data_IF_984325172783
#
_entry.id   IF_984325172783
#
_cell.length_a   1.000
_cell.length_b   1.000
_cell.length_c   1.000
_cell.angle_alpha   90.00
_cell.angle_beta   90.00
_cell.angle_gamma   90.00
#
_symmetry.space_group_name_H-M   'P 1'
#
loop_
_entity.id
_entity.type
_entity.pdbx_description
1 polymer ?
#
# COMPACT_ATOMS: atom_id res chain seq x y z
N UNK A 1 -5.38 8.24 25.49
CA UNK A 1 -4.74 8.43 24.44
C UNK A 1 -4.37 9.46 23.32
N UNK A 2 -4.03 10.69 23.51
CA UNK A 2 -4.90 11.74 22.79
C UNK A 2 -3.95 11.97 21.17
N UNK A 3 -5.33 11.81 20.63
CA UNK A 3 -4.98 11.69 19.22
C UNK A 3 -4.17 12.73 18.52
N UNK A 4 -3.03 12.58 17.49
CA UNK A 4 -2.38 13.70 16.99
C UNK A 4 -0.96 14.04 17.65
N UNK A 5 -0.63 13.42 18.51
CA UNK A 5 0.42 13.82 19.09
C UNK A 5 1.73 12.76 18.32
N UNK A 6 2.78 12.84 17.56
CA UNK A 6 3.58 11.85 16.98
C UNK A 6 4.45 11.02 18.23
N UNK A 7 4.46 9.63 18.23
CA UNK A 7 4.65 8.88 19.41
C UNK A 7 5.77 8.59 19.74
N UNK A 8 7.15 9.68 19.50
CA UNK A 8 8.22 9.77 20.25
C UNK A 8 8.85 10.80 18.94
N UNK A 9 10.21 10.51 19.58
CA UNK A 9 11.14 11.63 19.00
C UNK A 9 11.15 11.01 17.47
N UNK A 10 11.89 11.89 16.56
CA UNK A 10 12.05 11.57 15.26
C UNK A 10 13.16 10.30 15.21
N UNK A 11 12.79 9.94 14.16
CA UNK A 11 13.67 9.10 13.80
C UNK A 11 15.11 9.29 12.80
N UNK A 12 16.42 8.63 13.58
CA UNK A 12 17.51 9.48 13.08
C UNK A 12 17.91 9.00 11.24
N UNK A 13 18.18 9.80 10.92
CA UNK A 13 19.02 10.02 9.36
C UNK A 13 19.23 8.49 9.00
N UNK A 14 20.23 7.85 9.89
CA UNK A 14 20.70 6.41 9.06
C UNK A 14 19.53 5.77 9.35
N UNK A 15 18.44 5.81 10.08
CA UNK A 15 17.35 4.61 9.84
C UNK A 15 16.88 4.91 8.69
N UNK A 16 16.41 6.02 8.59
CA UNK A 16 15.85 6.66 7.42
C UNK A 16 16.13 5.92 6.19
N UNK A 17 17.43 6.23 6.03
CA UNK A 17 18.43 5.84 4.39
C UNK A 17 18.43 4.06 4.72
N UNK A 18 18.36 3.98 5.80
CA UNK A 18 18.33 2.15 6.15
C UNK A 18 16.82 1.43 5.74
N UNK A 19 16.18 1.79 6.12
CA UNK A 19 14.70 2.11 5.67
C UNK A 19 14.48 1.66 4.36
N UNK A 20 14.94 3.07 3.54
CA UNK A 20 14.15 3.50 1.87
C UNK A 20 15.43 2.28 1.43
N UNK A 21 16.56 1.85 2.17
CA UNK A 21 17.27 0.64 1.08
C UNK A 21 16.89 -0.46 1.38
N UNK A 22 16.16 -0.91 2.03
CA UNK A 22 15.68 -1.88 2.51
C UNK A 22 13.63 -2.45 1.65
N UNK A 23 13.65 -1.01 1.64
CA UNK A 23 12.24 -0.27 0.60
C UNK A 23 12.57 -1.23 -1.00
N UNK A 24 13.70 -0.53 -1.45
CA UNK A 24 14.53 -0.70 -2.35
C UNK A 24 14.66 -1.58 -2.95
N UNK A 25 15.19 -3.09 -2.30
CA UNK A 25 15.22 -4.13 -2.17
C UNK A 25 14.35 -5.56 -2.48
N UNK A 26 13.11 -4.34 -1.48
CA UNK A 26 11.92 -5.03 -1.99
C UNK A 26 11.18 -4.84 -3.15
N UNK A 27 11.80 -3.86 -3.78
CA UNK A 27 11.02 -3.09 -5.03
C UNK A 27 10.12 -2.46 -5.19
N UNK A 28 10.35 -1.37 -4.06
CA UNK A 28 10.08 -0.26 -4.29
C UNK A 28 10.73 0.98 -4.68
N UNK A 29 10.51 1.48 -5.30
CA UNK A 29 11.27 3.43 -5.69
C UNK A 29 11.29 3.97 -4.39
N UNK A 30 10.45 4.37 -3.58
CA UNK A 30 10.52 5.35 -2.54
C UNK A 30 9.25 4.99 -1.56
N UNK A 31 9.08 5.61 -0.22
CA UNK A 31 8.24 5.87 0.62
C UNK A 31 7.06 5.99 0.02
N UNK A 32 6.85 6.55 -0.81
CA UNK A 32 5.49 7.05 -1.62
C UNK A 32 4.87 5.88 -2.67
N UNK A 33 5.33 5.62 -2.68
CA UNK A 33 5.33 4.10 -4.09
C UNK A 33 4.86 2.58 -3.06
N UNK A 34 6.14 2.46 -1.66
CA UNK A 34 5.98 1.54 -1.08
C UNK A 34 4.12 2.24 -0.04
N UNK A 35 3.95 2.84 0.01
CA UNK A 35 3.07 3.67 1.02
C UNK A 35 1.34 2.82 0.50
N UNK A 36 0.90 2.42 -0.27
CA UNK A 36 0.28 1.41 -0.69
C UNK A 36 0.33 -0.32 -0.01
N UNK A 37 1.37 -0.67 -0.75
CA UNK A 37 1.43 -1.90 0.26
C UNK A 37 2.28 -1.95 1.74
N UNK A 38 3.13 -0.90 1.77
CA UNK A 38 3.31 -1.21 3.64
C UNK A 38 2.55 -0.57 4.25
N UNK A 39 1.39 0.21 3.90
CA UNK A 39 0.49 1.29 4.67
C UNK A 39 0.66 2.31 5.70
N UNK A 40 1.94 2.48 4.76
CA UNK A 40 2.52 4.12 5.17
C UNK A 40 1.14 5.05 5.37
N UNK A 41 1.31 5.83 6.35
CA UNK A 41 0.38 6.93 6.37
C UNK A 41 1.09 8.52 5.46
N UNK A 42 0.14 9.50 5.46
CA UNK A 42 0.62 10.44 4.65
C UNK A 42 2.10 11.10 5.31
N UNK A 43 2.44 11.12 6.19
CA UNK A 43 3.54 11.65 6.93
C UNK A 43 4.80 10.89 6.73
N UNK A 44 4.53 9.56 7.08
CA UNK A 44 5.46 8.40 6.24
C UNK A 44 6.29 8.65 5.16
N UNK A 45 4.91 8.47 3.89
CA UNK A 45 5.10 8.93 2.36
C UNK A 45 6.18 9.70 2.09
N UNK A 46 6.02 10.76 3.43
CA UNK A 46 7.16 12.03 3.09
C UNK A 46 8.25 11.82 3.95
N UNK A 47 8.10 10.77 4.26
CA UNK A 47 9.96 10.25 4.54
C UNK A 47 10.15 10.82 6.29
N UNK A 48 9.08 10.71 6.60
CA UNK A 48 9.14 11.46 8.27
C UNK A 48 8.59 10.26 9.07
N UNK A 49 9.48 9.48 9.70
CA UNK A 49 9.46 8.61 11.17
C UNK A 49 9.53 8.86 12.15
N UNK A 50 9.19 8.10 13.07
CA UNK A 50 9.25 8.26 14.26
C UNK A 50 10.08 7.08 14.50
N UNK A 51 11.40 7.19 15.45
CA UNK A 51 12.31 5.96 15.90
C UNK A 51 11.60 4.87 16.14
N UNK A 52 10.19 4.39 16.81
CA UNK A 52 9.62 3.37 16.97
C UNK A 52 9.27 3.52 15.73
N UNK A 53 8.33 3.58 14.59
CA UNK A 53 8.08 3.48 13.69
C UNK A 53 8.87 2.85 12.80
N UNK A 54 9.92 3.98 12.76
CA UNK A 54 11.08 3.45 11.58
C UNK A 54 11.84 2.04 11.85
N UNK A 55 12.26 1.95 13.47
CA UNK A 55 12.61 0.43 14.12
C UNK A 55 11.44 -0.84 13.50
N UNK A 56 9.92 -0.67 13.59
CA UNK A 56 9.15 -1.64 13.93
C UNK A 56 9.21 -2.20 12.15
N UNK A 57 9.50 -1.11 11.24
CA UNK A 57 8.98 -1.24 9.65
C UNK A 57 10.53 -2.25 8.95
N UNK A 58 11.60 -1.77 9.65
CA UNK A 58 12.63 -2.23 9.49
C UNK A 58 12.91 -3.47 10.04
N UNK A 59 12.50 -4.22 10.90
CA UNK A 59 12.37 -5.36 11.14
C UNK A 59 11.36 -6.34 10.11
N UNK A 60 10.18 -5.18 10.00
CA UNK A 60 9.02 -6.42 9.03
C UNK A 60 9.81 -6.48 8.13
N UNK A 61 10.47 -5.87 7.50
CA UNK A 61 10.77 -6.16 5.64
C UNK A 61 12.11 -7.14 5.82
N UNK A 62 13.03 -6.57 7.10
CA UNK A 62 13.91 -8.11 7.22
C UNK A 62 13.05 -9.35 7.58
N UNK A 63 12.16 -9.48 8.20
CA UNK A 63 11.42 -10.66 8.36
C UNK A 63 10.58 -11.02 7.27
N UNK A 64 10.10 -9.97 6.32
CA UNK A 64 9.71 -10.73 5.15
C UNK A 64 10.76 -11.02 3.61
N UNK A 65 12.13 -10.56 4.21
CA UNK A 65 13.03 -10.58 3.16
C UNK A 65 13.60 -12.46 3.64
N UNK A 66 13.88 -12.48 5.15
CA UNK A 66 14.50 -14.13 5.36
C UNK A 66 13.32 -14.99 5.37
N UNK A 67 11.78 -14.67 5.24
CA UNK A 67 10.28 -15.72 5.53
C UNK A 67 9.40 -15.22 4.26
N UNK A 68 9.52 -14.92 2.98
CA UNK A 68 8.86 -15.05 1.99
C UNK A 68 7.39 -15.23 2.24
N UNK A 69 7.27 -16.59 2.98
CA UNK A 69 5.61 -17.15 3.39
C UNK A 69 5.23 -17.03 4.41
N UNK A 70 5.79 -15.83 5.78
CA UNK A 70 5.22 -15.54 6.89
C UNK A 70 4.14 -14.05 6.26
N UNK A 71 2.99 -14.93 6.79
CA UNK A 71 1.92 -13.31 6.42
C UNK A 71 2.49 -12.62 7.31
N UNK A 72 1.93 -10.84 6.99
CA UNK A 72 2.94 -10.20 7.28
C UNK A 72 2.03 -9.98 8.73
N UNK A 73 2.58 -10.06 9.98
CA UNK A 73 2.08 -9.79 11.40
C UNK A 73 1.51 -8.05 11.25
N UNK A 74 0.61 -7.50 10.33
CA UNK A 74 0.69 -6.39 10.52
C UNK A 74 0.40 -5.82 12.30
N UNK A 75 1.27 -4.50 12.47
CA UNK A 75 1.31 -3.99 13.64
C UNK A 75 0.09 -3.25 13.82
N UNK A 76 -0.74 -3.83 15.18
CA UNK A 76 -2.20 -3.52 14.84
C UNK A 76 -2.35 -2.08 15.66
N UNK A 77 -2.20 -1.19 14.64
CA UNK A 77 -2.26 0.23 15.24
C UNK A 77 -4.29 0.35 14.76
N UNK A 78 -4.60 0.20 16.28
CA UNK A 78 -5.88 0.16 16.29
C UNK A 78 -7.09 0.81 15.59
N UNK A 79 -7.80 -0.11 14.45
CA UNK A 79 -9.25 0.20 14.39
C UNK A 79 -9.45 2.18 13.85
N UNK A 80 -9.46 2.17 12.54
CA UNK A 80 -10.78 2.68 11.88
C UNK A 80 -11.29 1.41 11.43
N UNK A 81 -12.17 0.88 12.08
CA UNK A 81 -13.14 -0.46 11.91
C UNK A 81 -14.01 0.01 10.61
N UNK A 82 -13.63 -0.35 9.26
CA UNK A 82 -14.39 -0.55 8.23
C UNK A 82 -14.00 -2.11 8.20
N UNK A 83 -14.59 -2.94 8.21
CA UNK A 83 -14.50 -4.11 7.87
C UNK A 83 -14.50 -4.61 6.00
N UNK A 84 -13.50 -5.17 5.54
CA UNK A 84 -13.74 -6.57 5.16
C UNK A 84 -12.57 -7.22 5.03
N UNK A 85 -13.12 -8.45 5.78
CA UNK A 85 -12.39 -9.58 5.29
C UNK A 85 -12.27 -9.73 3.86
N UNK A 86 -11.15 -10.62 3.61
CA UNK A 86 -11.02 -11.49 2.18
C UNK A 86 -9.95 -10.72 1.10
N UNK A 87 -8.87 -10.91 0.43
CA UNK A 87 -8.32 -12.06 -0.72
C UNK A 87 -9.29 -13.25 -0.94
N UNK A 88 -9.51 -13.84 -2.00
CA UNK A 88 -8.58 -13.82 -3.12
C UNK A 88 -8.88 -12.75 -3.98
N UNK A 89 -8.15 -12.62 -4.74
CA UNK A 89 -8.13 -11.29 -5.55
C UNK A 89 -9.15 -10.50 -5.85
N UNK A 90 -10.25 -10.17 -5.50
CA UNK A 90 -11.63 -9.33 -5.90
C UNK A 90 -12.01 -8.48 -6.24
N UNK A 91 -12.46 -8.51 -7.47
CA UNK A 91 -13.39 -8.00 -8.24
C UNK A 91 -14.47 -7.28 -7.68
N UNK A 92 -14.32 -6.45 -7.30
CA UNK A 92 -15.41 -4.70 -7.04
C UNK A 92 -16.76 -4.92 -7.20
N UNK A 93 -18.39 -4.96 -6.77
CA UNK A 93 -19.13 -5.47 -7.91
C UNK A 93 -19.15 -4.56 -8.68
N UNK A 94 -18.84 -3.24 -9.11
CA UNK A 94 -18.75 -2.82 -10.26
C UNK A 94 -17.90 -3.53 -11.24
N UNK A 95 -16.70 -3.91 -11.01
CA UNK A 95 -16.08 -4.70 -11.94
C UNK A 95 -16.43 -6.42 -12.48
N UNK A 96 -17.53 -6.69 -11.49
CA UNK A 96 -18.08 -7.59 -11.97
C UNK A 96 -19.30 -7.78 -12.61
N UNK A 97 -20.47 -6.30 -12.84
CA UNK A 97 -21.03 -5.65 -13.71
C UNK A 97 -20.78 -5.69 -15.12
N UNK A 98 -18.93 -5.01 -14.73
CA UNK A 98 -18.64 -5.07 -16.23
C UNK A 98 -18.11 -6.09 -16.87
N UNK A 99 -18.00 -7.28 -16.17
CA UNK A 99 -17.70 -8.52 -17.24
C UNK A 99 -19.11 -9.06 -17.69
N UNK A 100 -20.01 -9.00 -17.69
CA UNK A 100 -21.56 -9.16 -17.92
C UNK A 100 -21.58 -8.38 -18.89
N UNK A 101 -20.84 -7.24 -19.46
CA UNK A 101 -21.00 -6.31 -20.64
C UNK A 101 -20.16 -7.14 -21.59
N UNK A 102 -20.99 -7.35 -22.98
CA UNK A 102 -19.96 -7.57 -23.72
C UNK A 102 -18.89 -6.32 -24.65
N UNK A 103 -17.49 -6.77 -24.66
CA UNK A 103 -16.40 -6.13 -24.98
C UNK A 103 -17.18 -4.86 -26.09
N UNK A 104 -18.03 -5.36 -27.07
CA UNK A 104 -18.50 -4.01 -28.38
C UNK A 104 -18.91 -3.21 -27.11
N UNK A 105 -19.94 -3.81 -26.39
CA UNK A 105 -20.77 -2.54 -25.73
C UNK A 105 -19.85 -1.58 -25.06
N UNK A 106 -18.88 -2.53 -24.56
CA UNK A 106 -18.00 -1.43 -23.27
C UNK A 106 -17.57 -0.78 -24.41
N UNK A 107 -16.94 -1.14 -25.82
CA UNK A 107 -16.25 -0.24 -26.32
C UNK A 107 -17.11 0.93 -26.84
N UNK A 108 -18.26 0.68 -27.85
CA UNK A 108 -19.12 1.50 -27.76
C UNK A 108 -19.48 2.53 -26.98
N UNK A 109 -19.74 2.41 -25.69
CA UNK A 109 -19.71 3.21 -24.66
C UNK A 109 -18.64 4.30 -24.56
N UNK A 110 -17.35 3.33 -24.77
CA UNK A 110 -16.34 4.70 -24.59
C UNK A 110 -16.12 5.64 -25.74
N UNK A 111 -16.51 5.07 -27.06
CA UNK A 111 -16.27 6.01 -28.32
C UNK A 111 -17.19 7.05 -27.91
N UNK A 112 -19.00 6.64 -27.46
CA UNK A 112 -19.98 7.72 -27.23
C UNK A 112 -19.46 8.73 -26.28
N UNK A 113 -18.46 8.53 -25.39
CA UNK A 113 -17.79 9.28 -24.28
C UNK A 113 -16.79 10.32 -24.70
N UNK A 114 -16.10 9.83 -26.00
CA UNK A 114 -15.62 10.26 -26.61
C UNK A 114 -13.94 9.89 -26.95
N UNK A 115 -14.00 8.69 -26.32
CA UNK A 115 -12.90 8.16 -26.70
C UNK A 115 -12.46 6.81 -27.83
N UNK A 116 -11.37 7.13 -28.50
CA UNK A 116 -10.94 6.08 -29.91
C UNK A 116 -11.05 4.78 -29.28
N UNK A 117 -11.44 3.60 -29.47
CA UNK A 117 -11.34 2.18 -29.30
C UNK A 117 -10.40 1.56 -30.40
N UNK A 118 -9.73 1.14 -30.78
CA UNK A 118 -9.15 0.23 -31.17
C UNK A 118 -8.85 -1.41 -31.03
N UNK A 119 -8.84 -2.31 -31.97
CA UNK A 119 -8.41 -3.49 -31.31
C UNK A 119 -7.25 -3.85 -31.28
N UNK A 120 -7.17 -4.65 -30.44
CA UNK A 120 -5.54 -5.46 -30.25
C UNK A 120 -4.88 -5.62 -31.64
#
# INVERSE_FOLDING_TARGET
MAFGQPSGPPAPMQMIKELLALLQAAGHSDFRDARGPMGFNQRQAGGKFTRAEAEAFITQLNDAAEFPNSEPAVPQHASFQKKSSNLPAKSTPEQRLLKKLSDDDLAAELQNRGWVVMKP
#
